data_IF_547448329729
#
_entry.id   IF_547448329729
#
_cell.length_a   1.000
_cell.length_b   1.000
_cell.length_c   1.000
_cell.angle_alpha   90.00
_cell.angle_beta   90.00
_cell.angle_gamma   90.00
#
_symmetry.space_group_name_H-M   'P 1'
#
loop_
_entity.id
_entity.type
_entity.pdbx_description
1 polymer ?
#
# COMPACT_ATOMS: atom_id res chain seq x y z
N UNK A 1 46.74 -24.67 -4.20
CA UNK A 1 46.09 -23.92 -3.28
C UNK A 1 47.15 -22.14 -3.64
N UNK A 2 45.65 -21.62 -3.66
CA UNK A 2 46.01 -20.73 -3.74
C UNK A 2 44.24 -19.48 -3.14
N UNK A 3 44.49 -18.86 -2.31
CA UNK A 3 43.45 -18.79 -1.07
C UNK A 3 43.19 -17.23 -1.96
N UNK A 4 42.33 -16.78 -2.56
CA UNK A 4 41.72 -15.65 -3.16
C UNK A 4 41.49 -14.84 -2.01
N UNK A 5 42.38 -13.27 -1.69
CA UNK A 5 41.75 -12.43 -0.63
C UNK A 5 40.44 -11.68 -1.64
N UNK A 6 39.10 -12.47 -1.13
CA UNK A 6 37.24 -10.85 -1.12
C UNK A 6 38.51 -9.50 -0.56
N UNK A 7 38.63 -8.50 -1.54
CA UNK A 7 39.02 -6.94 -0.58
C UNK A 7 37.61 -6.80 -0.22
N UNK A 8 37.53 -6.32 0.48
CA UNK A 8 36.05 -5.66 1.38
C UNK A 8 35.82 -3.99 0.75
N UNK A 9 34.67 -3.89 0.07
CA UNK A 9 34.38 -2.51 -0.68
C UNK A 9 34.18 -1.68 0.18
N UNK A 10 35.14 -0.62 0.25
CA UNK A 10 34.34 0.57 1.06
C UNK A 10 33.56 1.09 1.32
N UNK A 11 33.10 1.32 2.36
CA UNK A 11 31.66 2.04 2.67
C UNK A 11 31.15 3.51 1.51
N UNK A 12 29.62 3.02 1.03
CA UNK A 12 29.82 4.10 0.23
C UNK A 12 29.59 5.68 0.75
N UNK A 13 30.12 6.73 -0.02
CA UNK A 13 30.00 8.15 0.37
C UNK A 13 28.44 8.20 0.01
N UNK A 14 28.30 8.69 1.64
CA UNK A 14 26.74 9.48 1.82
C UNK A 14 27.28 11.01 0.56
N UNK A 15 25.95 11.08 -0.47
CA UNK A 15 25.94 11.77 -0.70
C UNK A 15 25.44 13.12 -0.37
N UNK A 16 26.70 13.99 0.06
CA UNK A 16 25.99 15.05 0.23
C UNK A 16 25.11 16.12 -0.06
N UNK A 17 24.02 16.15 0.14
CA UNK A 17 22.71 16.81 -0.34
C UNK A 17 23.39 17.65 0.15
N UNK A 18 23.36 19.30 -0.26
CA UNK A 18 23.74 20.37 -0.38
C UNK A 18 22.37 21.06 0.49
N UNK A 19 22.50 21.40 1.78
CA UNK A 19 21.50 21.53 2.37
C UNK A 19 21.38 23.11 2.28
N UNK A 20 20.39 23.93 1.53
CA UNK A 20 20.37 25.29 1.17
C UNK A 20 19.56 25.64 2.50
N UNK A 21 19.04 25.28 2.88
CA UNK A 21 18.31 25.85 4.60
C UNK A 21 18.78 25.65 5.49
N UNK A 22 19.34 26.07 6.44
CA UNK A 22 20.18 25.56 7.71
C UNK A 22 20.01 24.47 8.32
N UNK A 23 20.51 23.63 9.04
CA UNK A 23 20.50 22.11 10.04
C UNK A 23 19.66 22.33 11.02
N UNK A 24 18.61 23.12 10.95
CA UNK A 24 18.21 23.33 12.60
C UNK A 24 16.93 22.19 12.18
N UNK A 25 17.39 21.19 12.69
CA UNK A 25 16.66 19.94 13.15
C UNK A 25 15.33 20.22 14.29
N UNK A 26 14.34 20.31 13.92
CA UNK A 26 13.48 20.72 14.50
C UNK A 26 13.30 19.84 16.20
N UNK A 27 13.00 21.34 16.96
CA UNK A 27 13.46 20.89 18.90
C UNK A 27 12.29 19.48 19.14
N UNK A 28 10.92 19.45 18.51
CA UNK A 28 9.84 18.72 18.99
C UNK A 28 9.08 18.31 18.05
N UNK A 29 8.15 17.61 18.42
CA UNK A 29 7.02 16.76 16.96
C UNK A 29 6.23 18.15 16.35
N UNK A 30 5.87 19.44 16.99
CA UNK A 30 4.66 20.25 16.51
C UNK A 30 5.92 21.00 16.21
N UNK A 31 6.70 21.73 16.30
CA UNK A 31 7.83 22.43 15.23
C UNK A 31 8.28 21.85 13.94
N UNK A 32 8.32 20.08 13.57
CA UNK A 32 8.70 19.38 13.05
C UNK A 32 7.04 19.21 11.87
N UNK A 33 6.28 19.62 12.35
CA UNK A 33 4.54 19.13 11.84
C UNK A 33 4.66 20.71 11.22
N UNK A 34 4.93 22.15 11.84
CA UNK A 34 4.76 23.27 11.15
C UNK A 34 5.80 23.23 10.35
N UNK A 35 7.22 22.41 9.96
CA UNK A 35 7.91 22.46 9.04
C UNK A 35 7.33 21.78 7.89
N UNK A 36 6.60 20.87 7.82
CA UNK A 36 6.40 20.05 6.75
C UNK A 36 5.18 20.65 6.04
N UNK A 37 4.26 21.25 7.29
CA UNK A 37 2.99 22.02 7.06
C UNK A 37 3.44 23.46 5.89
N UNK A 38 4.48 24.21 6.19
CA UNK A 38 5.24 25.30 5.68
C UNK A 38 5.61 24.84 3.80
N UNK A 39 6.52 23.84 3.74
CA UNK A 39 7.24 22.75 2.86
C UNK A 39 6.38 22.80 1.88
N UNK A 40 5.26 21.97 2.38
CA UNK A 40 4.39 21.37 1.50
C UNK A 40 3.26 22.48 0.92
N UNK A 41 3.05 23.51 1.84
CA UNK A 41 2.62 24.81 1.18
C UNK A 41 3.37 25.66 0.22
N UNK A 42 4.54 25.73 0.14
CA UNK A 42 5.10 26.26 -0.80
C UNK A 42 5.45 25.53 -2.20
N UNK A 43 5.33 24.49 -2.14
CA UNK A 43 5.70 23.30 -3.02
C UNK A 43 4.16 22.86 -3.81
N UNK A 44 3.19 23.43 -2.72
CA UNK A 44 1.87 23.56 -3.81
C UNK A 44 1.71 24.66 -4.20
N UNK A 45 2.24 25.75 -4.08
CA UNK A 45 2.05 27.19 -4.62
C UNK A 45 2.95 27.31 -5.84
N UNK A 46 4.03 26.60 -5.63
CA UNK A 46 5.09 26.56 -6.47
C UNK A 46 4.61 26.29 -8.31
N UNK A 47 5.34 27.12 -9.07
CA UNK A 47 4.89 27.17 -10.67
C UNK A 47 6.23 26.29 -11.38
N UNK A 48 5.81 25.15 -11.23
CA UNK A 48 6.07 24.14 -11.64
C UNK A 48 6.40 23.70 -13.29
N UNK A 49 5.48 24.35 -13.68
CA UNK A 49 5.46 24.38 -15.28
C UNK A 49 7.08 25.26 -15.65
N UNK A 50 7.17 26.48 -15.25
CA UNK A 50 8.24 27.41 -15.30
C UNK A 50 9.87 26.34 -14.92
N UNK A 51 9.77 25.41 -14.13
CA UNK A 51 11.11 24.95 -13.88
C UNK A 51 11.22 24.35 -15.25
N UNK A 52 13.17 23.60 -14.84
CA UNK A 52 13.36 22.69 -15.97
C UNK A 52 13.08 21.22 -15.73
N UNK A 53 12.98 20.38 -16.41
CA UNK A 53 12.60 19.17 -16.73
C UNK A 53 13.81 18.46 -15.83
N UNK A 54 14.47 18.80 -15.55
CA UNK A 54 15.57 17.66 -14.71
C UNK A 54 14.93 18.29 -13.23
N UNK A 55 14.66 19.73 -13.12
CA UNK A 55 14.69 19.80 -11.54
C UNK A 55 13.17 19.58 -11.17
N UNK A 56 11.93 19.57 -12.49
CA UNK A 56 11.13 18.42 -12.37
C UNK A 56 11.20 16.94 -11.46
N UNK A 57 11.83 16.53 -12.01
CA UNK A 57 12.14 15.19 -11.94
C UNK A 57 12.93 14.83 -10.39
N UNK A 58 13.95 15.68 -10.32
CA UNK A 58 14.19 15.83 -8.43
C UNK A 58 13.18 15.88 -7.96
N UNK A 59 12.38 16.59 -8.01
CA UNK A 59 11.37 17.20 -7.20
C UNK A 59 9.80 16.25 -6.86
N UNK A 60 9.80 14.94 -8.07
CA UNK A 60 9.23 13.86 -8.36
C UNK A 60 9.62 13.38 -7.29
N UNK A 61 11.05 12.45 -7.30
CA UNK A 61 11.64 11.99 -6.73
C UNK A 61 11.80 12.21 -4.82
N UNK A 62 12.21 13.45 -4.44
CA UNK A 62 11.95 13.73 -3.23
C UNK A 62 10.29 13.45 -2.63
N UNK A 63 9.48 13.84 -3.76
CA UNK A 63 8.13 14.07 -3.03
C UNK A 63 7.99 12.58 -3.01
N UNK A 64 8.28 11.51 -3.75
CA UNK A 64 7.85 10.17 -3.35
C UNK A 64 8.65 9.57 -2.37
N UNK A 65 10.05 10.24 -1.90
CA UNK A 65 10.14 9.92 -0.56
C UNK A 65 9.69 10.61 0.33
N UNK A 66 9.25 11.59 0.69
CA UNK A 66 8.43 12.49 1.60
C UNK A 66 7.33 11.94 1.81
N UNK A 67 6.53 10.88 0.84
CA UNK A 67 5.13 9.83 1.14
C UNK A 67 5.32 9.17 1.75
N UNK A 68 6.70 8.19 1.45
CA UNK A 68 7.04 6.99 2.05
C UNK A 68 7.29 7.37 3.51
N UNK A 69 8.15 8.49 3.74
CA UNK A 69 8.31 8.92 5.11
C UNK A 69 6.89 9.59 6.33
N UNK A 70 6.38 10.26 5.50
CA UNK A 70 4.92 10.54 5.76
C UNK A 70 4.14 9.58 6.29
N UNK A 71 3.58 8.42 5.11
CA UNK A 71 3.05 7.10 5.71
C UNK A 71 3.63 6.15 6.86
N UNK A 72 5.04 6.42 7.27
CA UNK A 72 5.71 5.67 8.07
C UNK A 72 5.30 6.12 9.36
N UNK A 73 5.66 7.62 9.27
CA UNK A 73 5.21 8.48 10.30
C UNK A 73 3.64 8.38 10.78
N UNK A 74 2.81 8.54 9.78
CA UNK A 74 1.30 8.60 10.20
C UNK A 74 0.98 7.23 10.76
N UNK A 75 1.49 6.01 10.41
CA UNK A 75 1.45 4.67 11.08
C UNK A 75 2.01 4.53 12.27
N UNK A 76 2.95 5.10 12.62
CA UNK A 76 3.57 5.30 13.89
C UNK A 76 2.73 5.75 14.90
N UNK A 77 2.18 7.45 14.15
CA UNK A 77 1.51 7.68 15.61
C UNK A 77 0.23 7.49 15.62
N UNK A 78 -0.55 6.75 14.65
CA UNK A 78 -1.84 6.22 14.33
C UNK A 78 -1.55 5.11 14.66
N UNK A 79 -0.83 4.47 15.64
CA UNK A 79 -0.61 2.74 15.84
C UNK A 79 -0.28 3.44 17.62
N UNK A 80 0.43 4.55 18.00
CA UNK A 80 0.43 5.11 19.39
C UNK A 80 -0.41 5.17 19.62
N UNK A 81 -1.63 5.91 18.91
CA UNK A 81 -2.98 6.30 19.41
C UNK A 81 -4.23 5.57 19.71
N UNK A 82 -3.81 4.38 18.79
CA UNK A 82 -5.06 3.11 18.93
C UNK A 82 -4.26 2.52 20.62
N UNK A 83 -3.08 2.05 20.69
CA UNK A 83 -2.65 2.08 21.67
C UNK A 83 -2.89 1.95 23.20
N UNK A 84 -3.14 3.42 22.94
CA UNK A 84 -3.54 4.54 24.20
C UNK A 84 -4.74 4.60 24.17
N UNK A 85 -6.08 4.03 23.42
CA UNK A 85 -7.21 4.58 23.27
C UNK A 85 -7.33 5.71 23.38
N UNK A 86 -6.59 6.46 22.71
CA UNK A 86 -6.85 8.33 22.47
C UNK A 86 -8.24 8.69 21.46
N UNK A 87 -8.68 8.23 20.87
CA UNK A 87 -10.27 8.09 20.20
C UNK A 87 -11.17 8.40 21.25
N UNK A 88 -10.86 7.88 22.74
CA UNK A 88 -11.94 7.78 24.04
C UNK A 88 -11.81 9.08 24.26
N UNK A 89 -10.87 9.90 24.13
CA UNK A 89 -11.28 11.28 24.97
C UNK A 89 -11.68 12.13 24.15
N UNK A 90 -12.42 12.06 22.68
CA UNK A 90 -12.98 12.98 21.81
C UNK A 90 -14.51 11.75 21.95
N UNK A 91 -14.88 10.87 22.82
CA UNK A 91 -15.86 10.44 22.86
C UNK A 91 -16.05 9.55 22.07
N UNK A 92 -15.35 9.00 21.05
CA UNK A 92 -15.09 8.22 19.84
C UNK A 92 -15.22 6.62 20.17
N UNK A 93 -15.84 5.67 19.75
CA UNK A 93 -15.95 4.27 19.70
C UNK A 93 -14.81 3.65 18.59
N UNK A 94 -14.49 4.01 18.11
CA UNK A 94 -12.86 3.37 17.62
C UNK A 94 -12.07 4.56 16.89
N UNK A 95 -10.42 4.00 16.88
CA UNK A 95 -9.90 5.17 16.25
C UNK A 95 -10.43 5.22 14.02
N UNK A 96 -11.14 4.56 13.67
CA UNK A 96 -11.94 4.50 12.22
C UNK A 96 -12.61 5.49 12.45
N UNK A 97 -13.69 5.92 13.60
CA UNK A 97 -14.89 6.92 13.27
C UNK A 97 -13.67 7.99 13.53
N UNK A 98 -13.15 8.35 14.49
CA UNK A 98 -12.12 9.33 15.33
C UNK A 98 -11.76 9.86 13.98
N UNK A 99 -11.17 9.26 12.91
CA UNK A 99 -10.32 9.21 11.67
C UNK A 99 -11.29 10.11 10.79
N UNK A 100 -12.39 9.40 10.64
CA UNK A 100 -13.68 9.87 9.83
C UNK A 100 -14.37 11.37 10.31
N UNK A 101 -14.13 11.41 11.66
CA UNK A 101 -14.76 12.43 12.23
C UNK A 101 -13.61 14.13 12.17
N UNK A 102 -12.65 13.57 12.35
CA UNK A 102 -11.75 14.38 12.88
C UNK A 102 -11.01 14.65 11.40
N UNK A 103 -10.85 13.82 10.96
CA UNK A 103 -9.20 14.32 9.26
C UNK A 103 -10.84 14.41 8.23
N UNK A 104 -12.39 13.70 8.53
CA UNK A 104 -12.79 13.69 7.41
C UNK A 104 -12.56 12.92 6.24
N UNK A 105 -11.65 11.95 6.22
CA UNK A 105 -11.38 10.91 5.16
C UNK A 105 -12.43 10.05 5.20
N UNK A 106 -12.60 8.86 4.13
CA UNK A 106 -13.81 8.62 3.28
C UNK A 106 -13.71 7.47 4.67
N UNK A 107 -15.01 6.26 4.65
CA UNK A 107 -14.64 4.96 5.15
C UNK A 107 -13.52 3.99 4.97
N UNK A 108 -13.93 3.67 3.64
CA UNK A 108 -12.45 3.13 2.85
C UNK A 108 -11.29 3.62 3.17
N UNK A 109 -10.64 4.80 3.42
CA UNK A 109 -9.22 4.99 3.89
C UNK A 109 -9.32 5.15 5.31
N UNK A 110 -10.17 5.56 6.34
CA UNK A 110 -10.19 5.32 7.63
C UNK A 110 -9.82 3.76 7.81
N UNK A 111 -10.44 2.58 7.51
CA UNK A 111 -10.33 1.26 7.46
C UNK A 111 -8.61 1.34 7.00
N UNK A 112 -8.40 1.57 5.81
CA UNK A 112 -7.05 0.86 5.18
C UNK A 112 -5.87 1.94 6.28
N UNK A 113 -5.96 3.00 6.35
CA UNK A 113 -5.32 3.97 7.42
C UNK A 113 -4.88 2.59 8.71
N UNK A 114 -5.87 1.83 9.58
CA UNK A 114 -6.23 1.35 10.51
C UNK A 114 -5.49 0.12 10.20
N UNK A 115 -5.85 -0.57 9.37
CA UNK A 115 -5.17 -2.06 8.92
C UNK A 115 -3.48 -1.95 8.69
N UNK A 116 -3.38 -0.21 8.03
CA UNK A 116 -1.41 -0.08 7.23
C UNK A 116 -0.79 -0.17 9.33
N UNK A 117 -1.65 0.68 9.78
CA UNK A 117 -0.67 1.21 10.92
C UNK A 117 -0.56 0.07 11.69
N UNK A 118 -1.74 -1.19 11.78
CA UNK A 118 -1.37 -2.50 12.48
C UNK A 118 -0.61 -3.93 11.55
N UNK A 119 -0.72 -3.70 10.29
CA UNK A 119 0.45 -4.14 9.40
C UNK A 119 1.81 -4.09 9.77
N UNK A 120 2.35 -2.07 9.35
CA UNK A 120 3.49 -2.14 9.65
C UNK A 120 3.99 -2.16 11.25
N UNK A 121 3.41 -2.23 11.93
CA UNK A 121 3.89 -2.66 13.75
C UNK A 121 4.31 -4.15 13.24
N UNK A 122 4.03 -4.93 12.46
CA UNK A 122 4.02 -6.39 11.86
C UNK A 122 5.69 -6.83 11.10
N UNK A 123 5.59 -5.57 10.62
CA UNK A 123 6.93 -5.87 10.07
C UNK A 123 8.09 -4.24 10.10
N UNK A 124 8.58 -4.48 10.92
CA UNK A 124 9.80 -3.29 11.39
C UNK A 124 10.47 -2.92 10.45
N UNK A 125 11.40 -3.82 10.07
CA UNK A 125 12.34 -4.07 8.57
C UNK A 125 11.39 -2.93 7.44
N UNK A 126 10.61 -3.03 6.90
CA UNK A 126 9.79 -2.25 6.41
C UNK A 126 9.63 -0.92 6.42
N UNK A 127 9.09 -0.92 7.95
CA UNK A 127 8.58 0.51 8.39
C UNK A 127 9.53 1.33 8.71
N UNK A 128 10.77 0.62 9.03
CA UNK A 128 11.79 1.43 8.61
C UNK A 128 12.41 1.94 7.68
N UNK A 129 12.76 0.93 6.37
CA UNK A 129 12.97 1.02 4.77
C UNK A 129 11.82 2.36 4.51
N UNK A 130 10.79 2.54 4.82
CA UNK A 130 9.77 3.40 4.36
C UNK A 130 10.39 4.91 5.24
N UNK A 131 10.79 4.60 6.91
CA UNK A 131 11.08 6.05 7.20
C UNK A 131 12.74 6.47 6.38
N UNK A 132 12.86 5.83 6.29
CA UNK A 132 13.95 6.45 5.50
C UNK A 132 14.13 6.76 4.20
N UNK A 133 12.83 6.60 3.77
CA UNK A 133 12.54 6.97 1.82
C UNK A 133 12.76 6.33 1.11
N UNK A 134 14.00 4.49 1.39
CA UNK A 134 14.36 3.99 0.65
C UNK A 134 13.27 3.40 -0.23
N UNK A 135 12.34 2.67 0.46
CA UNK A 135 10.84 1.87 -0.17
C UNK A 135 10.10 2.95 -0.48
N UNK A 136 9.11 2.80 -1.65
CA UNK A 136 8.10 3.42 -2.02
C UNK A 136 6.65 2.71 -0.74
N UNK A 137 5.72 3.57 -0.70
CA UNK A 137 4.37 2.95 0.09
C UNK A 137 3.95 2.11 -0.68
N UNK A 138 3.73 2.31 -2.18
CA UNK A 138 3.29 1.48 -2.91
C UNK A 138 4.08 0.08 -2.70
N UNK A 139 5.74 -0.31 -2.96
CA UNK A 139 6.02 -1.66 -2.67
C UNK A 139 6.16 -1.88 -1.47
N UNK A 140 6.22 -0.92 -0.10
CA UNK A 140 5.96 -1.49 0.95
C UNK A 140 4.58 -2.50 1.31
N UNK A 141 3.80 -1.84 0.54
CA UNK A 141 2.30 -2.67 0.73
C UNK A 141 2.66 -4.24 0.06
N UNK A 142 3.20 -4.38 -1.17
CA UNK A 142 3.25 -5.54 -2.25
C UNK A 142 4.44 -6.38 -0.95
N UNK A 143 5.54 -5.94 -0.79
CA UNK A 143 6.22 -6.62 -0.02
C UNK A 143 5.47 -7.14 1.47
N UNK A 144 4.59 -6.29 2.09
CA UNK A 144 4.13 -6.99 3.53
C UNK A 144 3.62 -7.72 2.92
N UNK A 145 2.51 -7.51 1.87
CA UNK A 145 1.28 -8.55 1.38
C UNK A 145 1.95 -9.94 1.25
N UNK A 146 3.36 -9.86 0.80
CA UNK A 146 4.06 -11.02 -0.03
C UNK A 146 4.77 -11.87 1.41
N UNK A 147 5.34 -10.89 2.45
CA UNK A 147 5.54 -11.73 3.63
C UNK A 147 4.81 -12.00 4.93
N UNK A 148 3.28 -11.62 4.65
CA UNK A 148 2.20 -12.10 5.49
C UNK A 148 1.84 -13.44 5.10
N UNK A 149 1.76 -14.19 3.73
CA UNK A 149 1.84 -15.09 3.26
C UNK A 149 3.02 -16.14 3.94
N UNK A 150 3.80 -15.73 4.36
CA UNK A 150 4.45 -16.67 4.99
C UNK A 150 4.64 -17.10 6.46
N UNK A 151 5.10 -18.21 6.77
CA UNK A 151 4.48 -18.55 8.23
C UNK A 151 5.41 -17.09 9.10
N UNK A 152 4.93 -17.09 10.35
CA UNK A 152 5.19 -15.81 11.16
C UNK A 152 6.87 -16.00 11.62
N UNK A 153 7.63 -17.02 11.74
CA UNK A 153 9.10 -17.43 12.42
C UNK A 153 9.82 -16.64 11.25
N UNK A 154 9.43 -16.56 9.93
CA UNK A 154 10.43 -16.55 8.75
C UNK A 154 10.16 -15.28 8.00
N UNK A 155 9.08 -14.36 8.22
CA UNK A 155 8.51 -13.18 7.67
C UNK A 155 9.91 -11.82 8.23
N UNK A 156 10.48 -12.00 9.47
CA UNK A 156 11.36 -11.16 9.59
C UNK A 156 12.61 -10.94 8.38
N UNK A 157 12.77 -12.15 8.30
CA UNK A 157 14.46 -12.62 7.10
C UNK A 157 13.85 -12.20 5.97
N UNK A 158 12.64 -12.66 5.86
CA UNK A 158 11.83 -12.36 4.33
C UNK A 158 11.89 -10.95 4.35
N UNK A 159 11.33 -10.54 4.97
CA UNK A 159 11.18 -8.41 4.61
C UNK A 159 12.69 -8.11 4.95
N UNK A 160 13.65 -8.41 5.59
CA UNK A 160 15.01 -7.77 5.30
C UNK A 160 15.98 -8.52 3.86
N UNK A 161 15.37 -9.64 3.80
CA UNK A 161 16.01 -9.90 2.20
C UNK A 161 15.35 -9.22 0.76
N UNK A 162 13.87 -8.94 1.09
CA UNK A 162 13.27 -7.82 0.35
C UNK A 162 13.92 -7.02 0.05
N UNK A 163 13.60 -5.74 1.23
CA UNK A 163 14.25 -4.82 1.45
C UNK A 163 15.91 -4.92 1.47
N UNK A 164 16.59 -5.25 1.48
CA UNK A 164 17.82 -5.38 0.81
C UNK A 164 18.13 -5.22 -0.77
N UNK A 165 17.27 -6.77 -1.55
CA UNK A 165 17.07 -6.72 -2.60
C UNK A 165 16.30 -5.80 -3.47
N UNK A 166 15.30 -5.05 -2.97
CA UNK A 166 14.91 -3.25 -3.19
C UNK A 166 15.86 -2.23 -3.47
N UNK A 167 16.55 -2.20 -1.88
CA UNK A 167 17.61 -1.38 -2.16
C UNK A 167 18.65 -1.55 -3.11
N UNK A 168 18.97 -2.87 -3.20
CA UNK A 168 20.12 -3.46 -4.49
C UNK A 168 19.67 -3.05 -5.88
N UNK A 169 18.67 -2.53 -6.18
CA UNK A 169 18.12 -2.10 -7.51
C UNK A 169 17.12 -3.19 -7.89
N UNK A 170 16.68 -4.22 -7.47
CA UNK A 170 15.48 -5.15 -7.58
C UNK A 170 14.63 -4.50 -8.25
N UNK A 171 14.23 -5.02 -9.45
CA UNK A 171 12.85 -4.53 -9.57
C UNK A 171 11.54 -4.92 -9.01
N UNK A 172 10.15 -4.41 -8.94
CA UNK A 172 9.26 -5.23 -8.01
C UNK A 172 8.75 -6.71 -8.45
N UNK A 173 9.00 -7.31 -10.08
CA UNK A 173 8.70 -8.23 -10.19
C UNK A 173 10.13 -9.20 -9.59
N UNK A 174 11.44 -9.02 -9.67
CA UNK A 174 12.31 -9.66 -9.29
C UNK A 174 12.24 -10.01 -7.62
N UNK A 175 11.38 -9.26 -7.37
CA UNK A 175 10.83 -9.07 -5.32
C UNK A 175 9.50 -10.21 -5.39
N UNK A 176 9.12 -9.87 -6.33
CA UNK A 176 7.43 -11.27 -6.74
C UNK A 176 8.21 -12.29 -6.51
N UNK A 177 9.09 -12.90 -7.37
CA UNK A 177 9.81 -13.50 -7.53
C UNK A 177 10.54 -14.22 -6.74
N UNK A 178 11.42 -13.60 -5.25
CA UNK A 178 12.16 -13.85 -4.65
C UNK A 178 10.64 -14.78 -3.39
N UNK A 179 10.08 -13.79 -3.27
CA UNK A 179 8.36 -13.92 -2.43
C UNK A 179 7.90 -15.44 -2.86
N UNK A 180 7.96 -15.65 -3.64
CA UNK A 180 7.14 -16.56 -4.27
C UNK A 180 8.29 -17.70 -4.00
N UNK A 181 9.23 -17.89 -4.37
CA UNK A 181 10.38 -18.95 -3.84
C UNK A 181 10.56 -19.22 -2.32
N UNK A 182 10.66 -18.03 -1.52
CA UNK A 182 10.34 -17.84 -0.27
C UNK A 182 8.97 -18.72 0.33
N UNK A 183 8.03 -18.59 -0.55
CA UNK A 183 6.77 -19.66 0.01
C UNK A 183 6.56 -20.86 -0.27
N UNK A 184 7.24 -21.15 -1.60
CA UNK A 184 7.22 -22.53 -2.65
C UNK A 184 7.89 -23.38 -1.46
N UNK A 185 9.45 -22.38 -0.65
CA UNK A 185 10.46 -23.38 0.36
C UNK A 185 9.66 -23.57 1.95
N UNK A 186 8.78 -22.50 2.14
CA UNK A 186 8.43 -22.85 3.69
C UNK A 186 7.24 -24.01 3.48
N UNK A 187 6.46 -24.43 2.57
CA UNK A 187 5.72 -25.38 2.26
C UNK A 187 6.06 -26.29 2.03
N UNK A 188 7.42 -26.48 1.94
CA UNK A 188 8.24 -27.85 1.73
C UNK A 188 8.10 -29.12 2.66
N UNK A 189 7.45 -29.37 3.78
CA UNK A 189 7.11 -30.04 4.80
C UNK A 189 5.65 -30.58 4.91
N UNK A 190 4.53 -29.45 5.05
CA UNK A 190 3.23 -29.67 5.20
C UNK A 190 2.21 -30.04 4.02
N UNK A 191 1.14 -30.91 4.62
CA UNK A 191 -0.08 -31.65 3.88
C UNK A 191 -0.95 -30.25 3.60
N UNK A 192 -1.23 -30.14 2.63
CA UNK A 192 -2.23 -28.67 2.23
C UNK A 192 -3.11 -28.50 2.76
N UNK A 193 -2.90 -27.97 4.38
CA UNK A 193 -3.80 -26.98 5.05
C UNK A 193 -4.48 -25.95 4.49
N UNK A 194 -6.02 -26.00 4.74
CA UNK A 194 -7.00 -24.62 3.74
C UNK A 194 -6.95 -23.50 4.56
N UNK A 195 -5.56 -23.08 5.35
CA UNK A 195 -5.63 -22.02 5.76
C UNK A 195 -4.57 -20.91 5.34
N UNK A 196 -5.52 -20.36 3.88
CA UNK A 196 -5.53 -19.08 3.47
C UNK A 196 -5.01 -18.10 4.30
N UNK A 197 -4.98 -18.26 5.80
CA UNK A 197 -4.36 -17.09 6.83
C UNK A 197 -4.70 -15.82 6.16
N UNK A 198 -5.70 -15.80 5.10
CA UNK A 198 -5.36 -13.81 4.90
C UNK A 198 -6.65 -13.29 5.58
N UNK A 199 -6.37 -12.98 7.31
CA UNK A 199 -7.05 -12.32 8.18
C UNK A 199 -7.51 -11.02 7.38
N UNK A 200 -6.68 -10.39 6.59
CA UNK A 200 -6.98 -8.39 5.91
C UNK A 200 -7.66 -9.03 4.91
N UNK A 201 -8.43 -10.21 4.15
CA UNK A 201 -8.96 -10.04 3.27
C UNK A 201 -10.28 -9.23 3.41
N UNK A 202 -10.46 -7.96 2.28
CA UNK A 202 -11.65 -7.25 2.37
C UNK A 202 -11.91 -6.49 0.77
N UNK A 203 -13.11 -6.44 0.73
CA UNK A 203 -13.27 -5.44 -0.51
C UNK A 203 -14.87 -4.61 0.00
N UNK A 204 -14.47 -3.54 -0.40
CA UNK A 204 -15.46 -2.32 0.24
C UNK A 204 -15.30 -1.72 -1.04
N UNK A 205 -16.92 -1.40 -1.44
CA UNK A 205 -17.85 -0.54 -2.10
C UNK A 205 -17.86 0.44 -1.76
N UNK A 206 -17.51 2.02 -1.98
CA UNK A 206 -17.74 2.78 -1.56
C UNK A 206 -19.11 3.65 -2.42
N UNK A 207 -20.24 4.34 -2.24
CA UNK A 207 -21.07 4.28 -3.24
C UNK A 207 -20.54 6.06 -3.46
N UNK A 208 -20.44 7.03 -4.30
CA UNK A 208 -20.17 8.06 -4.58
C UNK A 208 -21.51 9.41 -5.29
N UNK A 209 -21.15 10.09 -5.30
CA UNK A 209 -22.12 10.76 -6.11
C UNK A 209 -23.25 10.17 -7.31
N UNK A 210 -24.41 10.18 -7.13
CA UNK A 210 -25.68 9.33 -8.04
C UNK A 210 -25.10 8.19 -8.51
N UNK A 211 -25.18 7.71 -7.37
CA UNK A 211 -24.70 5.97 -7.20
C UNK A 211 -23.86 5.52 -7.82
N UNK A 212 -22.56 6.22 -8.25
CA UNK A 212 -21.55 5.98 -8.95
C UNK A 212 -20.36 5.26 -7.68
N UNK A 213 -19.78 3.82 -8.06
CA UNK A 213 -18.78 3.41 -6.59
C UNK A 213 -17.48 3.62 -7.50
N UNK A 214 -16.72 2.87 -5.94
CA UNK A 214 -15.54 3.01 -6.09
C UNK A 214 -14.80 1.28 -5.23
N UNK A 215 -14.88 0.51 -5.85
CA UNK A 215 -14.25 -0.71 -5.65
C UNK A 215 -12.85 -0.62 -5.53
N UNK A 216 -12.68 -0.92 -3.93
CA UNK A 216 -11.14 -0.89 -3.05
C UNK A 216 -11.25 -2.70 -2.29
N UNK A 217 -9.49 -2.93 -2.82
CA UNK A 217 -10.07 -4.52 -1.67
C UNK A 217 -8.19 -4.95 -1.91
N UNK A 218 -8.48 -6.42 -0.84
CA UNK A 218 -7.09 -7.04 -0.67
C UNK A 218 -7.96 -8.34 -1.21
N UNK A 219 -7.80 -9.26 -2.16
CA UNK A 219 -8.55 -10.43 -2.78
C UNK A 219 -7.09 -11.65 -1.83
N UNK A 220 -8.01 -12.36 -1.90
CA UNK A 220 -7.17 -14.15 -1.25
C UNK A 220 -6.55 -14.53 -3.24
N UNK A 221 -5.57 -15.16 -2.80
CA UNK A 221 -5.54 -15.54 -4.54
C UNK A 221 -5.96 -16.27 -5.25
N UNK A 222 -6.71 -17.30 -4.60
CA UNK A 222 -8.42 -17.73 -5.65
C UNK A 222 -9.17 -17.10 -5.63
N UNK A 223 -9.61 -15.85 -4.76
CA UNK A 223 -10.25 -14.99 -4.99
C UNK A 223 -9.72 -14.33 -6.78
N UNK A 224 -8.57 -13.46 -6.12
CA UNK A 224 -8.05 -12.90 -7.50
C UNK A 224 -7.64 -13.59 -8.93
N UNK A 225 -7.59 -14.68 -8.91
CA UNK A 225 -7.37 -15.87 -9.59
C UNK A 225 -9.28 -16.06 -10.50
N UNK A 226 -9.51 -16.10 -9.32
CA UNK A 226 -11.39 -16.13 -10.26
C UNK A 226 -11.57 -15.03 -10.81
N UNK A 227 -10.99 -13.76 -10.42
CA UNK A 227 -11.38 -12.79 -10.74
C UNK A 227 -10.70 -12.33 -12.11
N UNK A 228 -9.79 -12.86 -12.28
CA UNK A 228 -8.79 -12.41 -13.48
C UNK A 228 -9.82 -13.47 -14.34
N UNK A 229 -9.93 -14.56 -13.89
CA UNK A 229 -10.59 -15.30 -15.00
C UNK A 229 -11.85 -14.70 -15.61
N UNK A 230 -12.74 -14.09 -14.87
CA UNK A 230 -13.64 -13.72 -15.22
C UNK A 230 -13.56 -11.95 -16.31
N UNK A 231 -12.53 -11.51 -15.78
CA UNK A 231 -12.25 -9.69 -16.43
C UNK A 231 -11.72 -10.36 -17.70
N UNK A 232 -10.85 -11.10 -17.94
CA UNK A 232 -10.18 -11.98 -18.95
C UNK A 232 -10.83 -12.58 -20.33
N UNK A 233 -12.37 -13.14 -19.36
CA UNK A 233 -12.96 -14.09 -20.18
C UNK A 233 -13.73 -13.34 -21.02
N UNK A 234 -14.61 -12.17 -20.13
CA UNK A 234 -15.68 -11.17 -20.71
C UNK A 234 -15.10 -9.91 -20.89
N UNK A 235 -13.90 -9.50 -21.05
CA UNK A 235 -13.04 -8.32 -21.17
C UNK A 235 -12.11 -8.34 -22.60
N UNK A 236 -12.47 -9.67 -23.29
CA UNK A 236 -12.02 -9.86 -24.54
C UNK A 236 -12.59 -8.58 -25.66
N UNK A 237 -11.09 -8.40 -26.13
CA UNK A 237 -12.00 -7.08 -27.71
C UNK A 237 -12.67 -7.40 -28.52
N UNK A 238 -13.27 -6.74 -28.81
CA UNK A 238 -14.43 -7.41 -29.79
C UNK A 238 -14.26 -7.32 -30.83
N UNK A 239 -12.68 -6.95 -31.25
CA UNK A 239 -12.44 -6.50 -32.67
C UNK A 239 -11.75 -5.44 -32.75
N UNK A 240 -11.42 -5.03 -34.27
CA UNK A 240 -10.49 -3.93 -34.53
C UNK A 240 -10.95 -2.81 -34.20
N UNK A 241 -12.38 -2.15 -34.12
CA UNK A 241 -12.82 -1.11 -34.12
C UNK A 241 -13.50 -0.61 -32.62
N UNK A 242 -12.81 -1.96 -31.31
CA UNK A 242 -13.28 -1.76 -30.28
C UNK A 242 -12.36 -0.67 -29.75
N UNK A 243 -12.46 0.44 -29.32
CA UNK A 243 -11.91 1.66 -28.92
C UNK A 243 -11.38 1.86 -27.30
N UNK A 244 -12.41 0.71 -27.07
CA UNK A 244 -12.72 0.38 -25.19
C UNK A 244 -10.83 0.24 -24.45
N UNK A 245 -10.13 0.81 -23.82
CA UNK A 245 -9.21 0.81 -22.71
C UNK A 245 -9.13 -0.89 -22.47
N UNK A 246 -8.23 -1.13 -21.90
CA UNK A 246 -8.13 -2.64 -21.08
C UNK A 246 -9.07 -1.89 -19.59
N UNK A 247 -8.96 -1.58 -18.69
CA UNK A 247 -9.49 -0.85 -17.64
C UNK A 247 -11.12 -1.05 -18.01
N UNK A 248 -11.57 -0.22 -19.20
CA UNK A 248 -13.02 -0.03 -19.22
C UNK A 248 -13.99 -1.53 -19.75
N UNK A 249 -12.77 -2.22 -20.42
CA UNK A 249 -13.26 -3.69 -20.43
C UNK A 249 -13.16 -4.10 -19.67
N UNK A 250 -12.39 -4.66 -18.62
CA UNK A 250 -12.56 -4.95 -17.50
C UNK A 250 -13.77 -4.43 -16.55
N UNK A 251 -13.95 -3.01 -16.22
CA UNK A 251 -15.27 -2.76 -15.60
C UNK A 251 -16.49 -2.95 -16.44
N UNK A 252 -16.73 -3.02 -17.59
CA UNK A 252 -18.12 -3.78 -18.50
C UNK A 252 -17.85 -4.99 -18.38
N UNK A 253 -16.70 -6.08 -18.38
CA UNK A 253 -16.96 -7.52 -17.65
C UNK A 253 -17.00 -7.31 -16.48
N UNK A 254 -17.26 -6.67 -15.42
CA UNK A 254 -17.29 -7.41 -13.89
C UNK A 254 -19.16 -7.24 -14.33
N UNK A 255 -19.26 -5.77 -14.56
CA UNK A 255 -21.06 -5.29 -15.09
C UNK A 255 -21.64 -6.63 -15.49
N UNK A 256 -20.91 -7.03 -16.49
CA UNK A 256 -21.82 -8.27 -16.93
C UNK A 256 -21.65 -9.50 -16.59
N UNK A 257 -20.45 -9.73 -15.61
CA UNK A 257 -20.58 -11.10 -14.77
C UNK A 257 -21.89 -10.80 -13.61
N UNK A 258 -21.73 -9.79 -13.27
CA UNK A 258 -22.74 -9.20 -12.39
C UNK A 258 -24.23 -9.31 -12.54
N UNK A 259 -24.56 -9.18 -13.78
CA UNK A 259 -25.82 -9.12 -14.20
C UNK A 259 -26.00 -10.34 -15.01
N UNK A 260 -25.28 -11.71 -15.23
CA UNK A 260 -25.54 -12.84 -15.46
C UNK A 260 -26.35 -13.30 -13.98
N UNK A 261 -25.20 -13.59 -13.26
CA UNK A 261 -25.08 -14.29 -11.77
C UNK A 261 -26.88 -13.58 -11.44
N UNK A 262 -27.09 -12.43 -11.32
CA UNK A 262 -28.66 -11.67 -11.54
C UNK A 262 -29.84 -12.33 -11.92
N UNK A 263 -29.20 -12.38 -13.04
CA UNK A 263 -30.48 -13.05 -13.63
C UNK A 263 -30.51 -14.31 -14.17
N UNK A 264 -29.51 -15.18 -13.65
CA UNK A 264 -29.33 -16.40 -13.24
C UNK A 264 -29.91 -16.88 -11.79
N UNK A 265 -30.66 -16.02 -11.12
CA UNK A 265 -30.87 -16.40 -9.87
C UNK A 265 -29.93 -16.50 -8.96
N UNK A 266 -28.78 -16.55 -9.23
CA UNK A 266 -27.89 -17.13 -8.48
C UNK A 266 -27.36 -16.42 -7.30
N UNK A 267 -27.86 -14.97 -6.75
CA UNK A 267 -27.50 -14.21 -6.06
C UNK A 267 -29.05 -14.21 -5.17
N UNK A 268 -28.95 -14.28 -3.76
CA UNK A 268 -30.13 -14.83 -3.00
C UNK A 268 -30.88 -13.50 -2.93
N UNK A 269 -32.14 -13.19 -3.28
CA UNK A 269 -33.01 -12.25 -2.92
C UNK A 269 -32.78 -11.49 -2.04
N UNK A 270 -32.14 -10.20 -1.86
CA UNK A 270 -31.57 -9.41 -0.77
C UNK A 270 -33.09 -8.90 0.02
N UNK A 271 -32.83 -9.10 1.32
CA UNK A 271 -33.45 -7.97 2.05
C UNK A 271 -33.79 -6.81 1.66
N UNK A 272 -35.46 -5.86 1.59
CA UNK A 272 -35.73 -5.00 1.32
C UNK A 272 -34.49 -3.89 1.75
N UNK A 273 -33.75 -2.92 1.66
CA UNK A 273 -33.25 -2.02 2.40
C UNK A 273 -33.95 -1.52 3.60
N UNK A 274 -34.08 -1.46 4.62
CA UNK A 274 -34.55 -0.28 5.73
C UNK A 274 -33.84 1.15 5.06
N UNK A 275 -35.11 1.51 4.56
CA UNK A 275 -34.74 2.97 4.49
C UNK A 275 -34.94 3.85 5.83
N UNK A 276 -33.74 3.76 6.18
CA UNK A 276 -33.76 4.91 7.62
C UNK A 276 -34.19 6.55 7.07
N UNK A 277 -35.14 6.85 7.37
CA UNK A 277 -35.69 8.01 7.49
C UNK A 277 -35.29 9.12 8.61
#
# INVERSE_FOLDING_TARGET
>A
MAVSKLTARSPRRRREVISVYGDQEPANVTEALAMLDRALGALATADAGSLPTPVQAQALRALERAEARHTAARAQFLAAFIAQDGYEDDGQGSARMWLRWQTRVTKATAVSAVGWARRLAAHPVIAAALAEGELSASWARAVCGWSDRLPHEVREDADQILAAAAAGGAELADLAGLAQQMYEGSRSGEPDGDDDGFDDRRLLLDLTFAGAGQLTGDLTPGCAAAVSAVLEALGKKAGPEDLRTVTQRHHDALEEACRRLIAAKMVPDSPPRCRCT
#
